data_IF_966885414186
#
_entry.id   IF_966885414186
#
_cell.length_a   1.000
_cell.length_b   1.000
_cell.length_c   1.000
_cell.angle_alpha   90.00
_cell.angle_beta   90.00
_cell.angle_gamma   90.00
#
_symmetry.space_group_name_H-M   'P 1'
#
loop_
_entity.id
_entity.type
_entity.pdbx_description
1 polymer ?
#
# COMPACT_ATOMS: atom_id res chain seq x y z
N UNK A 1 -28.65 -55.25 -28.24
CA UNK A 1 -27.56 -54.21 -28.75
C UNK A 1 -26.82 -53.90 -28.01
N UNK A 2 -25.56 -53.84 -27.83
CA UNK A 2 -24.74 -53.60 -26.84
C UNK A 2 -24.28 -52.40 -26.46
N UNK A 3 -23.98 -51.14 -25.33
CA UNK A 3 -23.82 -49.99 -25.25
C UNK A 3 -22.82 -49.96 -25.81
N UNK A 4 -22.36 -48.44 -26.24
CA UNK A 4 -21.11 -47.71 -26.93
C UNK A 4 -20.36 -47.77 -26.41
N UNK A 5 -19.02 -47.95 -26.74
CA UNK A 5 -17.49 -47.77 -26.25
C UNK A 5 -16.90 -46.72 -25.32
N UNK A 6 -17.89 -46.27 -24.84
CA UNK A 6 -17.09 -44.96 -24.02
C UNK A 6 -17.07 -45.63 -22.40
N UNK A 7 -17.37 -46.28 -22.49
CA UNK A 7 -16.94 -47.06 -21.25
C UNK A 7 -15.40 -47.94 -20.94
N UNK A 8 -14.58 -47.80 -21.89
CA UNK A 8 -13.32 -48.46 -21.93
C UNK A 8 -12.68 -47.40 -21.41
N UNK A 9 -12.61 -45.93 -21.47
CA UNK A 9 -11.38 -45.26 -21.31
C UNK A 9 -11.03 -44.59 -20.06
N UNK A 10 -11.47 -45.31 -18.85
CA UNK A 10 -11.69 -45.05 -17.58
C UNK A 10 -10.75 -46.03 -16.82
N UNK A 11 -9.74 -47.14 -17.45
CA UNK A 11 -9.10 -48.09 -16.88
C UNK A 11 -7.92 -48.11 -17.41
N UNK A 12 -7.05 -47.72 -17.41
CA UNK A 12 -5.57 -47.64 -18.23
C UNK A 12 -5.31 -48.54 -17.95
N UNK A 13 -4.74 -49.88 -19.37
CA UNK A 13 -3.55 -50.50 -19.33
C UNK A 13 -3.20 -50.90 -20.96
N UNK A 14 -2.31 -50.93 -21.25
CA UNK A 14 -1.55 -50.75 -22.82
C UNK A 14 -1.99 -52.56 -23.55
N UNK A 15 -2.19 -52.49 -24.15
CA UNK A 15 -1.78 -53.54 -25.58
C UNK A 15 -0.98 -52.91 -26.53
N UNK A 16 0.19 -53.50 -27.18
CA UNK A 16 1.11 -53.92 -28.10
C UNK A 16 0.78 -55.04 -28.67
N UNK A 17 0.65 -55.30 -30.19
CA UNK A 17 2.15 -56.20 -30.70
C UNK A 17 2.07 -55.60 -32.30
N UNK A 18 2.98 -55.26 -32.89
CA UNK A 18 3.45 -55.39 -34.36
C UNK A 18 3.22 -56.43 -35.15
N UNK A 19 2.60 -55.99 -36.39
CA UNK A 19 3.76 -56.78 -37.58
C UNK A 19 2.85 -56.61 -38.80
N UNK A 20 3.35 -56.19 -40.06
CA UNK A 20 3.44 -56.42 -41.42
C UNK A 20 4.03 -55.35 -41.86
N UNK A 21 5.44 -55.81 -42.98
CA UNK A 21 6.32 -55.13 -43.89
C UNK A 21 5.69 -55.41 -45.34
N UNK A 22 5.88 -54.59 -46.26
CA UNK A 22 6.20 -54.86 -47.34
C UNK A 22 6.76 -53.77 -48.49
N UNK A 23 7.69 -53.85 -49.48
CA UNK A 23 8.87 -53.20 -49.65
C UNK A 23 8.62 -52.60 -50.90
N UNK A 24 9.47 -51.54 -51.58
CA UNK A 24 9.83 -51.33 -52.65
C UNK A 24 10.52 -49.53 -53.01
N UNK A 25 11.41 -49.54 -53.61
CA UNK A 25 11.43 -48.43 -54.70
C UNK A 25 13.11 -47.50 -53.73
N UNK A 26 14.19 -47.86 -54.19
CA UNK A 26 14.89 -47.27 -55.27
C UNK A 26 15.42 -46.07 -55.22
N UNK A 27 17.10 -45.94 -55.16
CA UNK A 27 17.90 -44.48 -56.02
C UNK A 27 17.34 -43.18 -54.65
N UNK A 28 18.56 -42.94 -54.53
CA UNK A 28 19.42 -42.16 -55.07
C UNK A 28 20.88 -42.20 -53.95
N UNK A 29 22.00 -41.15 -54.85
CA UNK A 29 23.44 -41.50 -54.84
C UNK A 29 23.63 -40.41 -53.77
N UNK A 30 24.96 -40.99 -53.38
CA UNK A 30 26.17 -39.86 -53.04
C UNK A 30 26.20 -38.95 -51.79
N UNK A 31 26.48 -38.40 -50.73
CA UNK A 31 27.37 -38.00 -49.98
C UNK A 31 27.80 -38.55 -48.95
N UNK A 32 29.04 -38.85 -48.93
CA UNK A 32 30.05 -39.15 -47.77
C UNK A 32 30.07 -37.99 -46.51
N UNK A 33 29.31 -38.17 -45.60
CA UNK A 33 29.67 -36.96 -44.38
C UNK A 33 30.58 -37.51 -44.04
N UNK A 34 31.59 -37.11 -43.58
CA UNK A 34 33.16 -37.81 -42.73
C UNK A 34 32.28 -38.16 -41.20
N UNK A 35 33.19 -38.95 -40.82
CA UNK A 35 32.60 -39.39 -39.53
C UNK A 35 32.79 -38.73 -37.94
N UNK A 36 31.36 -38.08 -37.87
CA UNK A 36 31.05 -37.07 -36.76
C UNK A 36 31.60 -37.88 -35.73
N UNK A 37 33.13 -37.65 -35.23
CA UNK A 37 33.28 -37.98 -33.51
C UNK A 37 31.96 -37.78 -32.71
N UNK A 38 31.36 -38.70 -31.94
CA UNK A 38 30.38 -38.12 -31.29
C UNK A 38 30.71 -38.07 -29.90
N UNK A 39 31.39 -36.59 -29.59
CA UNK A 39 31.84 -36.23 -27.75
C UNK A 39 30.14 -36.40 -27.52
N UNK A 40 30.74 -37.62 -26.43
CA UNK A 40 29.15 -37.60 -25.38
C UNK A 40 29.05 -36.28 -24.85
N UNK A 41 27.83 -35.90 -24.45
CA UNK A 41 27.90 -34.69 -23.66
C UNK A 41 28.54 -35.43 -22.69
N UNK A 42 29.57 -34.73 -21.88
CA UNK A 42 29.75 -34.62 -20.50
C UNK A 42 28.32 -34.90 -20.11
N UNK A 43 28.01 -35.91 -18.89
CA UNK A 43 27.13 -35.99 -18.02
C UNK A 43 27.72 -34.90 -16.62
N UNK A 44 27.57 -33.90 -17.29
CA UNK A 44 27.86 -32.72 -16.25
C UNK A 44 26.51 -32.74 -15.01
N UNK A 45 27.48 -33.20 -14.28
CA UNK A 45 27.25 -32.40 -12.44
C UNK A 45 25.78 -31.78 -11.97
N UNK A 46 24.97 -31.82 -13.21
CA UNK A 46 23.51 -31.77 -12.74
C UNK A 46 22.66 -32.07 -11.95
N UNK A 47 23.25 -33.45 -11.40
CA UNK A 47 22.52 -34.54 -10.15
C UNK A 47 23.40 -34.70 -9.18
N UNK A 48 24.38 -33.87 -8.72
CA UNK A 48 25.13 -33.44 -7.68
C UNK A 48 24.66 -32.29 -7.53
N UNK A 49 24.47 -31.20 -8.58
CA UNK A 49 24.20 -29.80 -8.31
C UNK A 49 22.54 -29.72 -7.75
N UNK A 50 21.77 -30.74 -8.26
CA UNK A 50 20.58 -30.42 -7.59
C UNK A 50 20.48 -31.43 -6.53
N UNK A 51 21.32 -32.25 -5.79
CA UNK A 51 21.03 -32.86 -4.79
C UNK A 51 21.94 -32.36 -3.63
N UNK A 52 22.78 -31.49 -3.96
CA UNK A 52 23.76 -30.22 -3.11
C UNK A 52 22.57 -29.21 -2.87
N UNK A 53 21.69 -28.69 -4.41
CA UNK A 53 20.28 -27.47 -3.59
C UNK A 53 19.26 -27.93 -2.67
N UNK A 54 19.00 -29.38 -3.33
CA UNK A 54 18.04 -30.41 -1.97
C UNK A 54 18.79 -30.02 -0.71
N UNK A 55 19.78 -30.83 -0.41
CA UNK A 55 20.42 -31.02 0.58
C UNK A 55 20.86 -29.67 1.41
N UNK A 56 21.14 -28.17 0.61
CA UNK A 56 21.05 -26.98 1.23
C UNK A 56 19.85 -26.63 1.57
N UNK A 57 18.47 -26.82 1.23
CA UNK A 57 17.20 -26.36 1.34
C UNK A 57 16.76 -27.25 2.00
N UNK A 58 17.30 -28.70 2.59
CA UNK A 58 16.68 -29.09 3.73
C UNK A 58 17.27 -28.83 5.39
N UNK A 59 18.63 -28.34 5.28
CA UNK A 59 18.85 -28.01 5.99
C UNK A 59 18.96 -26.21 6.43
N UNK A 60 18.30 -25.72 5.48
CA UNK A 60 17.94 -24.21 5.69
C UNK A 60 16.69 -23.85 6.16
N UNK A 61 15.77 -24.53 5.87
CA UNK A 61 14.44 -24.58 5.63
C UNK A 61 13.61 -25.51 6.97
N UNK A 62 13.84 -26.10 7.01
CA UNK A 62 13.66 -27.19 8.38
C UNK A 62 13.93 -27.15 9.70
N UNK A 63 14.30 -25.65 9.95
CA UNK A 63 14.41 -24.98 11.53
C UNK A 63 12.97 -24.36 11.52
N UNK A 64 12.83 -25.24 13.10
CA UNK A 64 11.67 -25.12 14.12
C UNK A 64 11.73 -23.37 14.13
N UNK A 65 10.83 -23.01 14.22
CA UNK A 65 10.30 -21.27 14.24
C UNK A 65 10.71 -20.84 15.18
N UNK A 66 11.47 -20.36 15.70
CA UNK A 66 12.00 -19.33 16.85
C UNK A 66 12.00 -18.11 16.81
N UNK A 67 10.90 -17.59 17.91
CA UNK A 67 10.80 -16.17 17.80
C UNK A 67 12.01 -15.24 17.66
N UNK A 68 13.09 -15.70 18.26
CA UNK A 68 14.67 -15.38 18.17
C UNK A 68 15.05 -14.90 16.64
N UNK A 69 14.78 -16.19 16.13
CA UNK A 69 15.46 -16.18 14.40
C UNK A 69 15.13 -14.74 14.06
N UNK A 70 13.54 -14.49 13.71
CA UNK A 70 12.46 -13.34 13.40
C UNK A 70 13.34 -11.96 13.65
N UNK A 71 13.95 -11.47 15.41
CA UNK A 71 14.20 -10.75 15.61
C UNK A 71 15.83 -10.81 15.35
N UNK A 72 16.75 -11.72 15.36
CA UNK A 72 17.91 -11.80 14.83
C UNK A 72 18.27 -11.11 13.11
N UNK A 73 16.90 -11.65 12.09
CA UNK A 73 16.87 -11.23 10.66
C UNK A 73 16.39 -9.84 10.83
N UNK A 74 15.37 -9.28 11.87
CA UNK A 74 15.30 -7.83 11.39
C UNK A 74 16.42 -6.94 11.80
N UNK A 75 17.32 -7.83 12.60
CA UNK A 75 18.63 -7.37 13.33
C UNK A 75 19.71 -6.68 12.31
N UNK A 76 19.85 -8.05 11.50
CA UNK A 76 20.70 -8.22 10.74
C UNK A 76 20.48 -7.11 9.39
N UNK A 77 18.96 -7.21 8.60
CA UNK A 77 18.45 -6.52 7.81
C UNK A 77 18.69 -5.21 8.37
N UNK A 78 18.61 -4.96 9.48
CA UNK A 78 18.91 -3.19 9.77
C UNK A 78 20.06 -2.74 9.59
N UNK A 79 21.43 -3.77 9.83
CA UNK A 79 22.36 -3.33 9.74
C UNK A 79 22.98 -3.54 8.33
N UNK A 80 22.24 -4.33 7.67
CA UNK A 80 23.14 -4.56 6.25
C UNK A 80 22.74 -3.39 5.37
N UNK A 81 21.37 -3.01 5.66
CA UNK A 81 20.69 -1.45 5.25
C UNK A 81 21.61 -0.58 5.71
N UNK A 82 22.00 -0.39 6.94
CA UNK A 82 22.72 0.69 7.73
C UNK A 82 24.08 0.85 6.95
N UNK A 83 24.72 -0.34 6.72
CA UNK A 83 26.13 -0.53 6.15
C UNK A 83 26.05 0.06 4.43
N UNK A 84 24.90 -0.45 3.94
CA UNK A 84 24.63 -0.04 2.57
C UNK A 84 24.30 1.67 2.71
N UNK A 85 24.02 2.49 3.30
CA UNK A 85 24.05 3.19 3.64
C UNK A 85 25.04 4.28 4.27
N UNK A 86 26.05 3.96 4.77
CA UNK A 86 26.92 4.38 5.24
C UNK A 86 28.19 4.22 3.75
N UNK A 87 28.22 3.01 2.84
CA UNK A 87 28.70 3.02 2.17
C UNK A 87 28.35 3.73 0.94
N UNK A 88 27.13 4.26 0.48
CA UNK A 88 26.61 5.16 -0.80
C UNK A 88 26.84 6.59 -0.40
N UNK A 89 26.38 7.14 0.93
CA UNK A 89 26.32 8.75 1.12
C UNK A 89 27.62 9.07 2.29
N UNK A 90 28.15 8.59 2.75
CA UNK A 90 29.73 8.89 3.10
C UNK A 90 29.69 9.81 4.05
N UNK A 91 29.49 10.70 3.62
CA UNK A 91 29.57 12.21 4.61
C UNK A 91 28.28 12.41 5.41
N UNK A 92 27.10 12.80 4.84
CA UNK A 92 26.02 12.78 5.59
C UNK A 92 25.46 11.96 6.26
N UNK A 93 25.97 10.85 6.79
CA UNK A 93 25.98 9.36 7.72
C UNK A 93 26.62 9.85 8.86
N UNK A 94 27.32 10.62 8.69
CA UNK A 94 27.93 10.92 10.41
C UNK A 94 27.11 10.59 11.39
N UNK A 95 27.53 10.14 13.03
CA UNK A 95 26.53 10.28 13.41
C UNK A 95 25.95 11.98 14.15
N UNK A 96 26.47 13.00 13.54
CA UNK A 96 26.02 14.32 13.36
C UNK A 96 25.07 14.60 11.99
N UNK A 97 25.29 14.14 11.03
CA UNK A 97 24.62 14.10 9.91
C UNK A 97 22.46 13.95 10.05
N UNK A 98 22.50 14.38 9.24
CA UNK A 98 20.61 14.40 9.42
C UNK A 98 19.98 13.04 8.63
N UNK A 99 20.64 12.28 7.86
CA UNK A 99 20.12 11.11 7.36
C UNK A 99 20.53 10.12 8.62
N UNK A 100 21.48 10.17 9.30
CA UNK A 100 21.37 9.33 10.63
C UNK A 100 20.63 9.54 12.06
N UNK A 101 20.48 11.38 11.70
CA UNK A 101 19.11 11.42 12.91
C UNK A 101 17.68 10.77 12.26
N UNK A 102 17.52 11.13 10.88
CA UNK A 102 16.10 10.26 10.75
C UNK A 102 16.06 8.76 10.76
N UNK A 103 17.36 8.36 10.62
CA UNK A 103 17.16 6.59 10.45
C UNK A 103 16.60 6.10 12.08
N UNK A 104 17.88 7.09 12.81
CA UNK A 104 17.43 6.50 14.26
C UNK A 104 16.29 7.36 15.08
N UNK A 105 15.48 8.19 14.02
CA UNK A 105 13.96 8.19 14.58
C UNK A 105 12.94 7.27 14.30
N UNK A 106 13.51 6.74 12.74
CA UNK A 106 12.64 5.45 12.63
C UNK A 106 12.92 4.52 13.23
N UNK A 107 13.98 4.18 13.18
CA UNK A 107 14.46 3.02 14.56
C UNK A 107 13.62 2.89 16.12
N UNK A 108 13.89 4.39 16.22
CA UNK A 108 13.13 4.33 17.68
C UNK A 108 12.13 4.49 17.91
N UNK A 109 10.85 4.74 16.63
CA UNK A 109 9.46 4.58 16.49
C UNK A 109 9.04 3.02 16.41
N UNK A 110 9.79 2.79 15.32
CA UNK A 110 9.91 0.73 15.33
C UNK A 110 10.15 0.25 16.50
N UNK A 111 10.88 0.60 17.47
CA UNK A 111 11.19 -0.03 18.77
C UNK A 111 9.80 0.50 19.56
N UNK A 112 9.09 1.78 19.25
CA UNK A 112 8.22 2.20 20.31
C UNK A 112 6.76 1.80 20.23
N UNK A 113 6.39 0.90 18.82
CA UNK A 113 5.56 0.75 18.39
C UNK A 113 5.07 -0.24 19.17
N UNK A 114 5.96 -1.56 19.38
CA UNK A 114 5.83 -2.86 19.84
C UNK A 114 5.70 -2.95 22.13
N UNK A 115 6.51 -2.04 21.87
CA UNK A 115 6.68 -1.65 23.73
C UNK A 115 4.85 -0.65 23.57
N UNK A 116 4.21 0.16 22.76
CA UNK A 116 3.23 0.66 23.37
C UNK A 116 2.11 -0.65 23.49
N UNK A 117 2.37 -1.48 22.39
CA UNK A 117 1.45 -2.70 22.19
C UNK A 117 1.28 -3.45 23.19
N UNK A 118 2.98 -3.66 24.07
CA UNK A 118 2.49 -4.43 25.06
C UNK A 118 2.08 -3.85 26.20
N UNK A 119 1.34 -2.29 26.31
CA UNK A 119 0.97 -1.63 27.53
C UNK A 119 -0.84 -1.67 26.84
N UNK A 120 -1.26 -2.37 25.50
CA UNK A 120 -2.67 -2.46 25.04
C UNK A 120 -2.78 -1.10 24.66
N UNK A 121 -1.67 -0.02 24.13
CA UNK A 121 -2.19 1.01 23.71
C UNK A 121 -2.05 0.44 21.90
N UNK A 122 -2.92 1.92 21.09
CA UNK A 122 -2.16 1.62 19.68
C UNK A 122 -1.18 2.11 19.44
N UNK A 123 0.04 1.62 18.41
CA UNK A 123 1.37 1.10 18.23
C UNK A 123 1.54 2.56 17.85
N UNK A 124 0.64 3.03 16.65
CA UNK A 124 0.69 4.61 16.63
C UNK A 124 1.30 6.19 17.75
N UNK A 125 0.66 5.58 18.96
CA UNK A 125 1.08 6.32 20.06
C UNK A 125 2.82 6.13 20.36
N UNK A 126 2.73 5.18 20.67
CA UNK A 126 4.27 4.71 20.85
C UNK A 126 5.53 5.58 19.77
N UNK A 127 4.94 5.57 18.09
CA UNK A 127 6.07 6.12 17.10
C UNK A 127 5.93 7.85 17.39
N UNK A 128 4.66 8.00 17.75
CA UNK A 128 4.69 9.21 18.20
C UNK A 128 5.37 10.37 19.22
N UNK A 129 4.72 9.40 20.35
CA UNK A 129 5.82 9.40 21.46
C UNK A 129 7.65 9.69 21.65
N UNK A 130 7.84 8.50 20.48
CA UNK A 130 9.21 8.72 20.12
C UNK A 130 9.91 10.12 19.49
N UNK A 131 8.78 10.42 18.47
CA UNK A 131 9.69 11.73 17.37
C UNK A 131 9.45 13.08 18.53
N UNK A 132 8.39 12.91 19.24
CA UNK A 132 8.38 14.11 20.74
C UNK A 132 9.43 13.68 21.08
N UNK A 133 9.89 12.92 22.38
CA UNK A 133 11.28 12.69 22.94
C UNK A 133 12.05 12.99 22.22
N UNK A 134 12.44 12.64 20.90
CA UNK A 134 13.57 12.73 20.36
C UNK A 134 14.24 14.39 19.64
N UNK A 135 13.01 15.14 19.67
CA UNK A 135 12.84 16.09 19.53
C UNK A 135 13.06 16.91 20.67
N UNK A 136 12.40 16.79 21.68
CA UNK A 136 12.89 17.40 23.19
C UNK A 136 13.87 17.48 23.92
N UNK A 137 14.81 16.66 23.39
CA UNK A 137 16.00 16.02 23.90
C UNK A 137 16.90 16.86 23.05
N UNK A 138 16.63 17.37 21.72
CA UNK A 138 17.38 18.10 20.82
C UNK A 138 18.59 17.46 19.80
N UNK A 139 17.90 15.67 19.88
CA UNK A 139 18.70 14.53 18.98
C UNK A 139 17.70 14.91 17.76
N UNK A 140 16.79 15.41 17.38
CA UNK A 140 16.08 15.07 16.41
C UNK A 140 15.80 16.86 15.72
N UNK A 141 16.96 17.30 15.12
CA UNK A 141 16.75 18.64 14.29
C UNK A 141 17.34 17.83 12.80
N UNK A 142 16.63 18.42 11.55
CA UNK A 142 16.82 18.48 10.39
C UNK A 142 16.50 19.83 9.44
N UNK A 143 18.05 19.79 9.04
CA UNK A 143 18.16 20.84 8.36
C UNK A 143 18.25 20.82 6.83
N UNK A 144 18.47 21.68 5.61
CA UNK A 144 18.60 21.85 4.29
C UNK A 144 17.76 21.05 3.43
N UNK A 145 17.91 20.54 2.73
CA UNK A 145 16.80 19.46 1.46
C UNK A 145 15.81 18.53 2.78
N UNK A 146 16.39 18.07 4.03
CA UNK A 146 15.80 16.70 4.63
C UNK A 146 14.44 17.36 5.13
N UNK A 147 14.07 18.66 5.47
CA UNK A 147 12.60 18.91 5.70
C UNK A 147 11.51 18.28 4.78
N UNK A 148 12.12 18.89 3.77
CA UNK A 148 11.24 19.07 2.05
C UNK A 148 11.13 17.43 1.66
N UNK A 149 12.25 16.60 1.86
CA UNK A 149 12.11 15.12 1.19
C UNK A 149 10.99 14.36 2.87
N UNK A 150 11.52 14.74 3.88
CA UNK A 150 10.14 14.35 5.18
C UNK A 150 8.66 14.45 4.64
N UNK A 151 8.29 15.77 4.26
CA UNK A 151 6.98 15.92 3.80
C UNK A 151 6.82 15.68 2.78
N UNK A 152 7.45 14.83 1.55
CA UNK A 152 7.14 14.34 0.26
C UNK A 152 7.04 12.95 0.39
N UNK A 153 7.66 12.20 1.90
CA UNK A 153 7.51 11.02 2.18
C UNK A 153 5.85 10.92 3.02
N UNK A 154 5.80 11.68 4.15
CA UNK A 154 4.33 11.85 4.36
C UNK A 154 3.28 11.61 3.95
N UNK A 155 3.40 12.47 2.66
CA UNK A 155 2.48 12.78 1.70
C UNK A 155 2.45 11.64 0.35
N UNK A 156 3.72 10.71 0.24
CA UNK A 156 3.23 9.32 -0.47
C UNK A 156 2.93 8.29 0.55
N UNK A 157 3.19 8.51 1.70
CA UNK A 157 2.60 7.56 2.40
C UNK A 157 1.01 7.70 2.32
N UNK A 158 0.20 8.91 2.93
CA UNK A 158 -0.63 9.15 3.17
C UNK A 158 -2.01 8.84 1.83
N UNK A 159 -1.05 8.81 0.36
CA UNK A 159 -1.63 8.68 -0.82
C UNK A 159 -1.69 7.09 -1.25
N UNK A 160 -0.80 6.44 -0.60
CA UNK A 160 -0.52 5.02 -0.46
C UNK A 160 -1.85 4.26 0.31
N UNK A 161 -1.85 4.94 1.42
CA UNK A 161 -3.12 4.21 2.85
C UNK A 161 -4.26 4.93 2.00
N UNK A 162 -4.43 5.73 1.12
CA UNK A 162 -5.88 6.49 0.69
C UNK A 162 -6.15 5.60 -0.38
N UNK A 163 -4.83 5.42 -1.35
CA UNK A 163 -5.18 4.27 -2.90
C UNK A 163 -5.67 2.95 -2.06
N UNK A 164 -5.01 2.45 -1.26
CA UNK A 164 -5.30 1.39 -0.35
C UNK A 164 -6.97 1.09 0.24
N UNK A 165 -7.34 1.95 1.35
CA UNK A 165 -8.74 2.37 1.07
C UNK A 165 -9.24 2.38 -0.03
N UNK A 166 -9.73 2.59 -1.48
CA UNK A 166 -10.60 3.13 -2.28
C UNK A 166 -10.56 1.86 -3.08
N UNK A 167 -9.44 0.92 -3.47
CA UNK A 167 -9.17 -0.13 -3.55
C UNK A 167 -9.87 -1.17 -3.13
N UNK A 168 -10.16 -0.97 -1.76
CA UNK A 168 -10.73 -2.31 -0.60
C UNK A 168 -12.10 -1.70 -0.49
N UNK A 169 -12.98 -0.82 -0.83
CA UNK A 169 -14.03 -0.19 -0.96
C UNK A 169 -15.16 -1.36 -2.17
N UNK A 170 -16.27 -1.55 -1.67
CA UNK A 170 -17.04 -2.47 -2.35
C UNK A 170 -18.11 -1.91 -3.21
N UNK A 171 -17.94 -1.38 -4.63
CA UNK A 171 -19.01 -0.60 -4.70
C UNK A 171 -20.23 -0.50 -4.78
N UNK A 172 -21.10 -2.05 -4.93
CA UNK A 172 -22.28 -2.18 -5.10
C UNK A 172 -22.94 -1.64 -3.48
N UNK A 173 -22.46 -2.03 -2.47
CA UNK A 173 -22.75 -1.65 -1.25
C UNK A 173 -22.22 0.08 -0.89
N UNK A 174 -21.20 0.65 -1.32
CA UNK A 174 -21.36 1.59 -1.31
C UNK A 174 -22.64 2.85 -2.08
N UNK A 175 -23.13 1.80 -3.26
CA UNK A 175 -24.28 2.66 -4.27
C UNK A 175 -25.45 2.53 -3.04
N UNK A 176 -25.55 1.50 -2.62
CA UNK A 176 -26.48 1.11 -1.26
C UNK A 176 -26.60 1.71 -0.22
N UNK A 177 -25.45 1.94 0.22
CA UNK A 177 -25.27 2.82 1.46
C UNK A 177 -24.97 4.49 1.18
N UNK A 178 -25.16 4.56 0.23
CA UNK A 178 -24.34 6.24 -0.18
C UNK A 178 -25.31 7.15 0.50
N UNK A 179 -26.71 7.37 0.90
CA UNK A 179 -27.37 8.28 1.67
C UNK A 179 -26.52 8.31 3.32
N UNK A 180 -26.30 6.54 3.95
CA UNK A 180 -25.88 6.98 5.49
C UNK A 180 -24.38 7.10 5.38
N UNK A 181 -23.51 6.58 3.74
CA UNK A 181 -22.02 7.11 3.93
C UNK A 181 -21.71 8.51 4.06
N UNK A 182 -23.13 9.61 3.01
CA UNK A 182 -22.91 11.34 2.92
C UNK A 182 -23.45 11.96 4.80
N UNK A 183 -24.58 11.00 5.45
CA UNK A 183 -24.95 11.59 6.94
C UNK A 183 -24.00 11.39 8.19
N UNK A 184 -23.27 10.38 7.29
CA UNK A 184 -21.96 9.68 8.36
C UNK A 184 -20.78 10.35 8.79
N UNK A 185 -20.68 10.73 6.93
CA UNK A 185 -19.50 11.54 7.20
C UNK A 185 -19.35 13.13 6.93
N UNK A 186 -20.69 13.89 7.10
CA UNK A 186 -20.79 15.35 7.24
C UNK A 186 -21.29 15.40 8.44
N UNK A 187 -22.31 15.09 8.96
CA UNK A 187 -23.11 15.02 10.47
C UNK A 187 -22.63 15.49 11.08
N UNK A 188 -21.60 14.27 11.74
CA UNK A 188 -21.01 13.94 12.98
C UNK A 188 -19.76 15.38 12.79
N UNK A 189 -19.10 15.33 11.91
CA UNK A 189 -18.30 16.13 11.31
C UNK A 189 -18.40 17.52 11.89
N UNK A 190 -19.76 18.10 11.09
CA UNK A 190 -19.75 19.23 11.12
C UNK A 190 -20.60 19.94 12.96
N UNK A 191 -20.98 18.71 13.59
CA UNK A 191 -21.79 18.95 14.65
C UNK A 191 -20.24 18.89 15.96
N UNK A 192 -19.36 18.16 15.73
CA UNK A 192 -18.45 18.30 16.68
C UNK A 192 -17.43 19.35 16.22
N UNK A 193 -17.27 19.67 15.19
CA UNK A 193 -16.53 21.01 14.92
C UNK A 193 -17.53 22.48 15.34
N UNK A 194 -19.06 22.51 15.12
CA UNK A 194 -19.28 23.06 15.77
C UNK A 194 -19.37 23.34 17.23
N UNK A 195 -19.77 22.12 17.73
CA UNK A 195 -19.19 21.89 19.37
C UNK A 195 -18.03 22.51 19.87
N UNK A 196 -16.80 22.03 19.15
CA UNK A 196 -15.68 22.39 19.62
C UNK A 196 -15.69 24.07 19.71
N UNK A 197 -15.89 24.65 18.35
CA UNK A 197 -16.00 25.91 18.35
C UNK A 197 -16.59 26.65 19.27
N UNK A 198 -17.86 26.46 19.48
CA UNK A 198 -18.92 26.90 20.84
C UNK A 198 -17.69 26.86 22.16
N UNK A 199 -17.23 25.55 22.46
CA UNK A 199 -16.39 25.39 23.68
C UNK A 199 -15.13 26.29 23.57
N UNK A 200 -14.43 26.66 22.40
CA UNK A 200 -13.58 27.41 22.18
C UNK A 200 -13.70 29.04 22.51
N UNK A 201 -14.92 29.88 21.89
CA UNK A 201 -15.33 30.84 21.98
C UNK A 201 -15.73 31.28 23.18
N UNK A 202 -16.48 30.17 24.38
CA UNK A 202 -16.51 30.03 25.88
C UNK A 202 -15.58 30.16 26.66
N UNK A 203 -14.78 29.52 26.19
CA UNK A 203 -13.96 28.69 27.49
C UNK A 203 -12.29 29.95 27.18
N UNK A 204 -12.09 29.75 26.14
CA UNK A 204 -10.93 30.22 25.15
C UNK A 204 -11.03 32.26 25.14
N UNK A 205 -12.64 32.12 24.97
CA UNK A 205 -12.33 33.70 24.67
C UNK A 205 -12.02 34.37 23.33
N UNK A 206 -12.13 33.27 22.56
CA UNK A 206 -11.32 33.13 20.97
C UNK A 206 -12.50 33.56 19.65
N UNK A 207 -12.30 34.66 18.79
CA UNK A 207 -13.20 35.01 17.97
C UNK A 207 -14.15 33.76 16.95
N UNK A 208 -14.91 33.73 16.53
CA UNK A 208 -15.71 33.27 16.05
C UNK A 208 -15.37 31.97 15.00
N UNK A 209 -14.75 32.86 13.78
CA UNK A 209 -14.14 32.36 12.77
C UNK A 209 -12.75 31.32 13.08
N UNK A 210 -11.97 32.09 14.43
CA UNK A 210 -10.93 31.26 14.70
C UNK A 210 -11.06 29.74 15.36
N UNK A 211 -12.34 30.12 15.96
CA UNK A 211 -12.77 28.59 16.81
C UNK A 211 -13.45 27.87 15.43
N UNK A 212 -14.18 28.32 14.49
CA UNK A 212 -14.21 27.44 13.16
C UNK A 212 -13.17 27.07 13.07
N UNK A 213 -12.18 27.38 12.63
CA UNK A 213 -11.31 27.21 12.09
C UNK A 213 -10.56 25.89 12.95
N UNK A 214 -10.78 26.10 14.10
CA UNK A 214 -10.40 25.42 15.07
C UNK A 214 -11.10 23.84 15.24
N UNK A 215 -12.40 23.92 15.35
CA UNK A 215 -13.50 23.12 15.24
C UNK A 215 -13.07 21.92 13.97
N UNK A 216 -12.61 22.63 12.89
CA UNK A 216 -12.46 21.68 11.79
C UNK A 216 -11.26 21.21 11.83
N UNK A 217 -10.27 21.49 12.01
CA UNK A 217 -8.85 21.16 12.59
C UNK A 217 -9.60 20.23 13.25
N UNK A 218 -9.86 20.05 14.11
CA UNK A 218 -9.94 19.06 15.43
C UNK A 218 -10.91 17.62 14.55
N UNK A 219 -11.82 18.19 14.35
CA UNK A 219 -13.00 16.96 14.13
C UNK A 219 -12.10 16.14 12.95
N UNK A 220 -11.41 16.24 12.29
CA UNK A 220 -10.83 15.98 10.58
C UNK A 220 -10.20 13.83 11.65
N UNK A 221 -11.10 13.46 11.25
CA UNK A 221 -10.47 11.72 11.21
C UNK A 221 -9.07 12.07 10.94
N UNK A 222 -8.63 10.36 11.17
CA UNK A 222 -7.24 10.21 10.99
C UNK A 222 -7.01 8.52 10.00
N UNK A 223 -7.00 8.76 8.34
CA UNK A 223 -7.02 7.78 7.77
C UNK A 223 -5.77 6.84 8.15
N UNK A 224 -4.71 7.46 8.24
CA UNK A 224 -3.09 6.81 8.37
C UNK A 224 -3.54 5.55 9.64
N UNK A 225 -4.75 6.07 10.59
CA UNK A 225 -5.02 4.85 11.61
C UNK A 225 -6.15 4.18 11.27
N UNK A 226 -7.53 4.74 10.55
CA UNK A 226 -8.45 4.16 10.82
C UNK A 226 -8.43 3.05 9.23
N UNK A 227 -8.00 3.27 8.31
CA UNK A 227 -7.83 2.42 6.96
C UNK A 227 -7.26 1.07 7.43
N UNK A 228 -6.10 1.34 7.53
CA UNK A 228 -5.21 -0.28 8.20
C UNK A 228 -5.91 -1.04 8.96
N UNK A 229 -6.47 -1.05 9.69
CA UNK A 229 -7.48 -1.34 10.94
C UNK A 229 -8.66 -1.84 10.10
N UNK A 230 -9.33 -0.79 9.37
CA UNK A 230 -10.58 -1.87 8.95
C UNK A 230 -10.26 -2.14 8.21
N UNK A 231 -9.17 -2.34 7.29
CA UNK A 231 -8.72 -3.62 5.97
C UNK A 231 -8.51 -4.61 6.78
N UNK A 232 -8.00 -4.94 8.01
CA UNK A 232 -7.34 -6.14 8.68
C UNK A 232 -8.78 -6.71 9.36
N UNK A 233 -9.63 -5.90 9.67
CA UNK A 233 -11.06 -6.21 9.86
C UNK A 233 -12.29 -6.79 9.26
N UNK A 234 -12.13 -6.54 8.15
CA UNK A 234 -12.23 -6.81 6.69
C UNK A 234 -11.88 -7.74 6.45
N UNK A 235 -10.33 -8.38 5.91
CA UNK A 235 -9.32 -9.63 5.78
C UNK A 235 -10.27 -10.23 6.66
N UNK A 236 -10.42 -10.18 7.86
CA UNK A 236 -10.59 -11.06 9.29
C UNK A 236 -12.36 -11.19 9.11
N UNK A 237 -12.96 -10.58 7.85
CA UNK A 237 -14.74 -11.07 7.97
C UNK A 237 -15.47 -10.49 8.83
N UNK A 238 -15.16 -9.11 9.50
CA UNK A 238 -15.71 -8.55 10.95
C UNK A 238 -16.36 -7.70 9.97
N UNK A 239 -17.65 -7.54 10.00
CA UNK A 239 -18.67 -6.37 9.39
C UNK A 239 -19.08 -6.47 8.12
N UNK A 240 -18.41 -7.24 7.37
CA UNK A 240 -18.52 -7.47 5.57
C UNK A 240 -19.54 -7.61 5.14
N UNK A 241 -20.65 -8.61 5.74
CA UNK A 241 -21.87 -8.87 5.32
C UNK A 241 -22.84 -7.50 5.62
N UNK A 242 -22.43 -6.63 6.44
CA UNK A 242 -23.54 -5.45 6.94
C UNK A 242 -22.74 -3.99 5.92
N UNK A 243 -21.35 -4.76 5.30
CA UNK A 243 -20.88 -3.79 4.33
C UNK A 243 -20.44 -1.94 5.48
N UNK A 244 -20.10 -2.26 6.70
CA UNK A 244 -19.55 -1.62 7.72
C UNK A 244 -18.25 -1.55 7.42
N UNK A 245 -17.15 -2.26 6.81
CA UNK A 245 -15.75 -1.37 6.56
C UNK A 245 -16.06 -0.29 5.63
N UNK A 246 -16.72 -0.66 4.44
CA UNK A 246 -16.91 0.75 3.04
C UNK A 246 -17.52 1.68 3.46
N UNK A 247 -18.51 1.39 4.45
CA UNK A 247 -19.63 2.39 4.44
C UNK A 247 -18.32 3.69 5.82
N UNK A 248 -17.72 2.84 6.42
CA UNK A 248 -17.17 3.77 7.24
C UNK A 248 -16.09 4.52 6.30
N UNK A 249 -14.86 3.61 5.50
CA UNK A 249 -13.73 3.92 4.97
C UNK A 249 -14.49 5.33 4.07
N UNK A 250 -15.59 4.86 3.39
CA UNK A 250 -16.08 5.80 2.62
C UNK A 250 -16.50 7.01 3.46
N UNK A 251 -17.06 7.23 4.15
CA UNK A 251 -17.27 8.24 5.21
C UNK A 251 -16.31 8.78 5.69
N UNK A 252 -15.27 8.39 5.96
CA UNK A 252 -13.86 8.56 6.42
C UNK A 252 -13.49 9.84 5.33
N UNK A 253 -13.27 9.55 4.51
CA UNK A 253 -12.79 10.31 3.34
C UNK A 253 -13.88 11.61 2.42
N UNK A 254 -14.92 11.28 3.35
CA UNK A 254 -15.75 12.55 3.22
C UNK A 254 -15.69 13.76 4.26
N UNK A 255 -15.35 12.75 5.09
CA UNK A 255 -15.30 13.73 6.32
C UNK A 255 -13.92 14.48 6.04
N UNK A 256 -13.23 13.57 5.60
CA UNK A 256 -12.01 14.37 5.76
C UNK A 256 -11.94 15.16 4.23
N UNK A 257 -12.36 15.57 3.37
CA UNK A 257 -13.54 16.34 2.45
C UNK A 257 -13.53 17.47 2.98
N UNK A 258 -15.02 17.17 3.60
CA UNK A 258 -15.58 18.10 4.47
C UNK A 258 -14.56 19.33 5.14
N UNK A 259 -13.70 18.53 6.30
CA UNK A 259 -12.79 19.04 7.38
C UNK A 259 -11.92 20.15 6.44
N UNK A 260 -11.46 19.60 5.60
CA UNK A 260 -9.80 20.32 4.69
C UNK A 260 -10.76 21.42 4.38
N UNK A 261 -12.06 21.42 3.15
CA UNK A 261 -12.82 22.45 2.61
C UNK A 261 -12.95 23.58 3.55
N UNK A 262 -13.72 23.13 4.80
CA UNK A 262 -14.38 24.50 5.54
C UNK A 262 -13.05 24.75 6.71
N UNK A 263 -12.32 24.15 6.60
CA UNK A 263 -10.90 24.49 6.92
C UNK A 263 -10.49 26.07 6.31
N UNK A 264 -10.22 25.51 5.01
CA UNK A 264 -9.53 26.53 4.13
C UNK A 264 -10.50 27.40 3.81
N UNK A 265 -11.81 27.16 3.79
CA UNK A 265 -12.85 28.25 3.67
C UNK A 265 -12.91 29.38 4.76
N UNK A 266 -12.92 28.92 6.19
CA UNK A 266 -12.37 29.72 7.21
C UNK A 266 -11.47 30.58 7.62
N UNK A 267 -10.26 29.55 7.16
CA UNK A 267 -9.11 30.29 6.98
C UNK A 267 -8.82 31.51 5.83
N UNK A 268 -9.84 31.11 5.21
CA UNK A 268 -9.52 31.99 3.96
C UNK A 268 -10.00 33.34 3.92
N UNK A 269 -11.30 32.71 4.61
CA UNK A 269 -11.74 34.76 5.21
C UNK A 269 -11.07 35.33 6.66
N UNK A 270 -10.40 34.80 7.43
CA UNK A 270 -9.53 35.84 8.21
C UNK A 270 -8.62 36.12 7.23
N UNK A 271 -7.80 35.84 6.30
CA UNK A 271 -6.49 36.44 5.45
C UNK A 271 -6.62 36.63 4.97
N UNK A 272 -7.75 36.81 3.86
CA UNK A 272 -7.90 37.38 2.37
C UNK A 272 -8.16 38.98 2.95
N UNK A 273 -8.11 39.65 1.97
CA UNK A 273 -9.05 41.09 1.77
C UNK A 273 -9.83 41.24 0.15
N UNK A 274 -9.53 40.08 0.02
CA UNK A 274 -10.32 39.87 -1.49
C UNK A 274 -12.07 39.56 -1.36
N UNK A 275 -12.51 39.71 -2.37
CA UNK A 275 -13.59 39.54 -2.53
C UNK A 275 -14.40 38.01 -2.32
N UNK A 276 -14.88 37.99 -1.11
CA UNK A 276 -15.61 36.94 -0.57
C UNK A 276 -16.47 35.88 -1.37
N UNK A 277 -17.30 36.35 -1.80
CA UNK A 277 -17.72 35.77 -3.63
C UNK A 277 -16.77 34.21 -3.85
N UNK A 278 -15.23 34.97 -4.49
CA UNK A 278 -14.29 33.80 -4.96
C UNK A 278 -14.19 33.10 -4.07
N UNK A 279 -14.01 33.37 -3.03
CA UNK A 279 -12.91 32.40 -1.54
C UNK A 279 -14.03 31.29 -1.44
N UNK A 280 -15.85 31.89 -0.87
CA UNK A 280 -16.54 30.66 -1.11
C UNK A 280 -16.86 29.91 -1.92
N UNK A 281 -17.04 30.12 -3.22
CA UNK A 281 -16.58 29.39 -4.56
C UNK A 281 -15.37 28.75 -4.73
N UNK A 282 -13.91 29.11 -4.50
CA UNK A 282 -13.50 28.41 -4.20
C UNK A 282 -13.18 26.86 -3.46
N UNK A 283 -13.69 26.17 -2.45
CA UNK A 283 -13.89 25.57 -1.64
C UNK A 283 -14.85 24.27 -2.35
N UNK A 284 -15.59 24.38 -2.72
CA UNK A 284 -16.58 23.93 -3.45
C UNK A 284 -16.15 23.34 -5.17
N UNK A 285 -15.25 24.25 -5.28
CA UNK A 285 -14.82 24.37 -6.84
C UNK A 285 -13.46 23.01 -6.62
N UNK A 286 -12.77 23.33 -5.72
CA UNK A 286 -11.44 22.25 -5.69
C UNK A 286 -12.05 20.48 -5.28
N UNK A 287 -13.06 20.37 -4.72
CA UNK A 287 -13.58 19.26 -4.30
C UNK A 287 -14.18 18.59 -5.68
N UNK A 288 -15.35 19.73 -6.40
CA UNK A 288 -15.49 19.34 -7.84
C UNK A 288 -14.38 18.96 -8.94
N UNK A 289 -13.28 19.59 -8.67
CA UNK A 289 -12.32 19.71 -9.62
C UNK A 289 -11.68 17.73 -9.25
N UNK A 290 -11.50 17.92 -8.13
CA UNK A 290 -11.39 16.84 -7.62
C UNK A 290 -11.81 15.10 -7.79
N UNK A 291 -12.94 15.22 -7.45
CA UNK A 291 -14.48 14.34 -7.86
C UNK A 291 -13.90 14.12 -9.42
N UNK A 292 -13.96 15.16 -10.24
CA UNK A 292 -14.23 15.05 -11.97
C UNK A 292 -12.86 14.06 -12.56
N UNK A 293 -11.61 14.92 -11.72
CA UNK A 293 -10.52 14.49 -12.21
C UNK A 293 -10.01 12.78 -11.74
N UNK A 294 -11.00 12.61 -10.60
CA UNK A 294 -10.55 11.32 -10.12
C UNK A 294 -11.52 10.17 -10.56
N UNK A 295 -12.80 10.40 -11.11
CA UNK A 295 -13.15 9.92 -11.80
C UNK A 295 -12.66 9.57 -13.10
N UNK A 296 -12.37 10.33 -13.76
CA UNK A 296 -12.00 10.26 -15.50
C UNK A 296 -10.14 9.78 -15.41
N UNK A 297 -9.42 10.03 -14.33
CA UNK A 297 -8.22 9.07 -13.89
C UNK A 297 -8.45 7.36 -13.99
N UNK A 298 -9.84 7.24 -13.19
CA UNK A 298 -10.58 5.87 -12.57
C UNK A 298 -10.85 5.42 -14.01
N UNK A 299 -11.25 5.87 -14.55
CA UNK A 299 -12.24 5.28 -15.81
C UNK A 299 -10.76 4.82 -16.86
N UNK A 300 -9.81 5.74 -16.58
CA UNK A 300 -9.07 5.57 -17.87
C UNK A 300 -8.01 4.31 -17.27
N UNK A 301 -7.68 3.96 -16.11
CA UNK A 301 -7.20 3.16 -15.84
C UNK A 301 -7.79 1.87 -15.84
N UNK A 302 -8.91 1.93 -15.85
CA UNK A 302 -9.95 0.83 -15.77
C UNK A 302 -10.08 0.43 -17.45
N UNK A 303 -10.14 1.16 -18.48
CA UNK A 303 -10.16 1.16 -19.77
C UNK A 303 -8.90 0.63 -20.46
N UNK A 304 -7.73 1.03 -20.07
CA UNK A 304 -6.63 0.86 -20.88
C UNK A 304 -5.75 0.20 -20.56
N UNK A 305 -5.53 -0.81 -19.61
CA UNK A 305 -5.60 -2.66 -19.76
C UNK A 305 -6.37 -3.33 -20.27
N UNK A 306 -5.97 -4.09 -21.31
CA UNK A 306 -6.85 -5.14 -21.82
C UNK A 306 -7.08 -6.35 -21.22
N UNK A 307 -8.38 -6.60 -21.09
CA UNK A 307 -8.73 -7.81 -20.39
C UNK A 307 -8.07 -8.98 -20.34
N UNK A 308 -7.28 -9.27 -21.42
CA UNK A 308 -7.09 -10.89 -21.48
C UNK A 308 -5.37 -10.79 -21.58
N UNK A 309 -4.91 -9.81 -20.82
CA UNK A 309 -3.84 -9.57 -20.88
C UNK A 309 -2.92 -9.91 -19.28
N UNK A 310 -1.89 -10.95 -19.58
CA UNK A 310 -2.00 -11.53 -17.83
C UNK A 310 -1.05 -10.31 -17.06
N UNK A 311 -0.39 -9.26 -17.15
CA UNK A 311 -0.02 -8.43 -16.56
C UNK A 311 -1.41 -7.32 -16.41
N UNK A 312 -2.89 -7.53 -16.95
CA UNK A 312 -3.75 -6.17 -16.73
C UNK A 312 -3.80 -5.54 -15.15
N UNK A 313 -3.59 -6.56 -14.15
CA UNK A 313 -4.26 -6.39 -12.45
C UNK A 313 -2.79 -5.27 -11.98
N UNK A 314 -1.55 -5.73 -12.39
CA UNK A 314 -0.26 -4.86 -12.08
C UNK A 314 -0.21 -3.64 -12.79
N UNK A 315 -0.42 -3.63 -14.13
CA UNK A 315 -0.68 -2.53 -15.10
C UNK A 315 -1.88 -1.59 -14.11
N UNK A 316 -3.10 -2.17 -14.24
CA UNK A 316 -3.83 -1.16 -13.35
C UNK A 316 -3.29 -0.80 -11.95
N UNK A 317 -2.80 -1.28 -11.59
CA UNK A 317 -2.31 -0.94 -9.78
C UNK A 317 -1.22 0.56 -10.17
N UNK A 318 -0.20 0.06 -11.11
CA UNK A 318 0.97 0.66 -11.37
C UNK A 318 0.29 2.28 -12.03
N UNK A 319 -0.71 1.92 -12.59
CA UNK A 319 -1.24 3.30 -13.65
C UNK A 319 -2.04 4.13 -12.16
N UNK A 320 -2.72 3.44 -10.89
CA UNK A 320 -3.26 4.43 -9.98
C UNK A 320 -2.42 4.56 -9.18
N UNK A 321 -1.14 3.90 -8.88
CA UNK A 321 -0.43 3.99 -7.88
C UNK A 321 0.33 5.29 -8.36
N UNK A 322 0.96 5.14 -9.67
CA UNK A 322 2.14 6.05 -10.08
C UNK A 322 1.04 7.60 -10.06
N UNK A 323 -0.20 7.41 -10.97
CA UNK A 323 -0.96 8.43 -11.25
C UNK A 323 -1.47 9.02 -10.10
N UNK A 324 -1.55 8.44 -8.76
CA UNK A 324 -1.99 9.54 -7.41
C UNK A 324 -0.65 9.91 -6.96
N UNK A 325 0.42 9.49 -6.88
CA UNK A 325 1.54 9.91 -6.54
C UNK A 325 2.08 11.34 -7.58
N UNK A 326 1.98 11.40 -8.75
CA UNK A 326 1.97 12.44 -9.39
C UNK A 326 1.42 13.31 -9.17
N UNK A 327 -0.54 13.46 -8.51
CA UNK A 327 -1.03 14.64 -8.21
C UNK A 327 -0.66 15.41 -6.89
N UNK A 328 0.12 14.72 -6.05
CA UNK A 328 0.82 15.75 -5.05
C UNK A 328 2.04 15.34 -4.74
N UNK A 329 2.83 15.27 -5.84
CA UNK A 329 4.41 15.40 -5.62
C UNK A 329 4.63 15.97 -6.67
#
# INVERSE_FOLDING_TARGET
>A
SDPPAWLFVLLGMPHNPAFLASPEDVRADVIRPRRVVRVEPVKENKSRLKRASEWVQEQLWDRSHSCWQDYLTILVLVLITWLLLIILFSDQVTPSGDMFRMLVLVLCAAVAAPLTALLRLPPLLGMLLAGIILRTVGFYHVSGIYPAIVANLRQTAMTVILIKAGLGLDPATLVKLSLVVVRLGICPCTVEAVTIAVVAVFLLGWPWLWALVLGFLLCAISPAVVVPTLLDLKERGYGENKGIPTLVLAACSLDDITAISMFSLFLGMIFSTGDLTHQILQGPTDILVGIVAGILWGIVCGSLPHREDELAVWKRSAMVGVGGLSAIL
#
